data_IF_855057278291
#
_entry.id   IF_855057278291
#
_cell.length_a   1.000
_cell.length_b   1.000
_cell.length_c   1.000
_cell.angle_alpha   90.00
_cell.angle_beta   90.00
_cell.angle_gamma   90.00
#
_symmetry.space_group_name_H-M   'P 1'
#
loop_
_entity.id
_entity.type
_entity.pdbx_description
1 polymer ?
#
# COMPACT_ATOMS: atom_id res chain seq x y z
N UNK A 1 -2.09 12.85 11.62
CA UNK A 1 -3.32 11.70 12.21
C UNK A 1 -3.98 11.25 10.87
N UNK A 2 -4.55 11.47 10.15
CA UNK A 2 -4.96 10.93 9.28
C UNK A 2 -4.45 10.18 7.69
N UNK A 3 -3.10 10.63 8.25
CA UNK A 3 -2.09 9.46 7.25
C UNK A 3 -1.68 8.05 7.74
N UNK A 4 -1.90 7.78 8.86
CA UNK A 4 -1.88 6.97 9.69
C UNK A 4 -3.11 6.00 9.42
N UNK A 5 -4.34 6.46 8.95
CA UNK A 5 -5.69 6.03 9.37
C UNK A 5 -5.80 5.28 7.56
N UNK A 6 -4.69 5.97 6.77
CA UNK A 6 -4.92 5.89 5.34
C UNK A 6 -4.03 4.29 5.31
N UNK A 7 -2.67 4.42 6.24
CA UNK A 7 -1.79 3.06 6.28
C UNK A 7 -2.63 1.99 6.77
N UNK A 8 -3.38 2.21 8.06
CA UNK A 8 -4.39 1.07 8.14
C UNK A 8 -5.54 0.37 6.65
N UNK A 9 -6.15 1.95 6.08
CA UNK A 9 -7.21 1.43 4.91
C UNK A 9 -6.03 0.51 4.28
N UNK A 10 -5.44 1.31 3.78
CA UNK A 10 -4.20 0.28 2.75
C UNK A 10 -4.22 -1.07 3.07
N UNK A 11 -3.33 -1.28 4.26
CA UNK A 11 -3.66 -2.82 5.27
C UNK A 11 -4.51 -3.55 5.08
N UNK A 12 -5.65 -3.09 5.42
CA UNK A 12 -7.14 -3.39 5.39
C UNK A 12 -7.20 -4.16 4.03
N UNK A 13 -6.99 -3.16 2.91
CA UNK A 13 -7.67 -3.53 1.71
C UNK A 13 -6.42 -4.80 0.92
N UNK A 14 -5.49 -4.89 1.27
CA UNK A 14 -4.00 -5.45 0.95
C UNK A 14 -4.52 -6.78 1.17
N UNK A 15 -4.97 -7.03 2.42
CA UNK A 15 -5.72 -8.30 3.23
C UNK A 15 -6.59 -8.46 2.36
N UNK A 16 -8.07 -7.83 2.09
CA UNK A 16 -8.69 -8.13 1.65
C UNK A 16 -8.89 -8.62 0.21
N UNK A 17 -8.10 -8.06 -0.55
CA UNK A 17 -7.06 -8.50 -2.36
C UNK A 17 -6.38 -9.71 -2.51
N UNK A 18 -6.25 -10.41 -0.84
CA UNK A 18 -5.05 -11.34 -0.88
C UNK A 18 -6.24 -12.79 -0.34
N UNK A 19 -7.25 -12.58 0.12
CA UNK A 19 -8.74 -13.33 0.68
C UNK A 19 -9.00 -13.51 -0.65
N UNK A 20 -9.37 -12.52 -1.84
CA UNK A 20 -9.81 -13.19 -2.92
C UNK A 20 -9.00 -13.58 -3.91
N UNK A 21 -7.63 -14.04 -4.02
CA UNK A 21 -6.53 -14.58 -4.83
C UNK A 21 -6.21 -13.34 -6.01
N UNK A 22 -6.69 -12.13 -5.33
CA UNK A 22 -5.61 -11.12 -6.32
C UNK A 22 -4.23 -10.40 -5.67
N UNK A 23 -3.46 -10.02 -6.15
CA UNK A 23 -2.38 -9.57 -5.82
C UNK A 23 -2.22 -8.55 -5.90
N UNK A 24 -1.42 -7.60 -4.80
CA UNK A 24 -1.36 -6.12 -5.03
C UNK A 24 -0.10 -5.66 -4.53
N UNK A 25 0.32 -4.68 -5.24
CA UNK A 25 1.43 -3.78 -5.13
C UNK A 25 1.36 -2.51 -4.55
N UNK A 26 2.05 -1.68 -3.23
CA UNK A 26 1.92 -0.64 -2.77
C UNK A 26 3.13 0.40 -3.75
N UNK A 27 2.77 1.47 -3.61
CA UNK A 27 3.58 2.23 -4.88
C UNK A 27 3.52 3.48 -4.12
N UNK A 28 4.62 3.68 -3.44
CA UNK A 28 4.89 5.13 -2.51
C UNK A 28 5.09 6.35 -3.27
N UNK A 29 5.71 6.54 -4.71
CA UNK A 29 6.67 7.59 -5.43
C UNK A 29 5.41 8.33 -5.54
N UNK A 30 3.88 7.69 -5.83
CA UNK A 30 3.15 8.96 -5.99
C UNK A 30 3.21 9.90 -4.41
N UNK A 31 2.81 9.82 -3.51
CA UNK A 31 3.29 10.44 -2.34
C UNK A 31 4.20 11.67 -2.88
N UNK A 32 5.61 11.86 -3.48
CA UNK A 32 6.02 12.73 -3.35
C UNK A 32 6.20 13.01 -4.57
N UNK A 33 5.08 12.80 -5.36
CA UNK A 33 4.71 13.51 -7.15
C UNK A 33 3.20 13.98 -7.30
N UNK A 34 3.00 14.45 -6.30
CA UNK A 34 1.66 14.95 -6.00
C UNK A 34 0.82 15.91 -7.13
N UNK A 35 1.42 16.34 -7.52
CA UNK A 35 1.50 17.75 -8.86
C UNK A 35 0.85 16.72 -9.84
N UNK A 36 2.32 16.15 -10.41
CA UNK A 36 2.17 14.72 -11.25
C UNK A 36 0.84 14.02 -11.33
N UNK A 37 0.49 13.77 -10.46
CA UNK A 37 -0.77 12.43 -10.14
C UNK A 37 -1.99 13.41 -10.54
N UNK A 38 -1.74 14.62 -9.59
CA UNK A 38 -3.04 15.36 -9.88
C UNK A 38 -3.57 15.17 -11.64
N UNK A 39 -2.30 16.14 -12.18
CA UNK A 39 -2.62 16.37 -13.44
C UNK A 39 -2.71 15.25 -13.85
N UNK A 40 -2.36 14.05 -14.21
CA UNK A 40 -2.11 12.81 -14.88
C UNK A 40 -3.81 12.02 -14.29
N UNK A 41 -4.50 12.14 -13.61
CA UNK A 41 -5.42 12.01 -13.22
C UNK A 41 -6.72 12.51 -13.10
N UNK A 42 -6.52 13.96 -13.14
CA UNK A 42 -7.79 14.75 -13.33
C UNK A 42 -8.28 14.94 -12.06
N UNK A 43 -7.68 15.14 -10.55
CA UNK A 43 -7.99 14.87 -9.51
C UNK A 43 -8.27 16.75 -9.65
N UNK A 44 -8.97 17.15 -8.24
CA UNK A 44 -9.03 18.25 -7.58
C UNK A 44 -7.68 19.17 -6.89
N UNK A 45 -7.68 20.22 -6.90
CA UNK A 45 -6.12 20.69 -6.66
C UNK A 45 -6.12 20.24 -4.86
N UNK A 46 -6.93 20.55 -4.40
CA UNK A 46 -7.71 20.30 -2.94
C UNK A 46 -7.14 18.66 -2.25
N UNK A 47 -7.25 17.57 -3.57
CA UNK A 47 -6.71 16.55 -2.84
C UNK A 47 -5.33 16.23 -2.93
N UNK A 48 -5.14 15.70 -1.63
CA UNK A 48 -3.65 15.17 -1.59
C UNK A 48 -3.74 13.51 -1.76
N UNK A 49 -2.65 13.19 -2.98
CA UNK A 49 -2.47 11.69 -3.27
C UNK A 49 -1.81 11.33 -2.14
N UNK A 50 -2.39 10.25 -1.30
CA UNK A 50 -1.64 9.39 -0.63
C UNK A 50 -1.31 7.98 -0.83
N UNK A 51 -1.04 7.65 -2.06
CA UNK A 51 -0.14 6.49 -2.84
C UNK A 51 -0.92 6.36 -3.44
N UNK A 52 -0.64 4.82 -4.43
CA UNK A 52 -1.28 4.01 -5.26
C UNK A 52 -0.78 2.67 -5.27
N UNK A 53 -1.93 1.78 -5.45
CA UNK A 53 -1.95 0.37 -5.51
C UNK A 53 -1.80 -0.64 -6.82
N UNK A 54 -1.51 -0.80 -7.55
CA UNK A 54 -1.28 -2.19 -8.21
C UNK A 54 -1.98 -3.07 -7.90
N UNK A 55 -3.25 -3.65 -8.46
CA UNK A 55 -3.91 -5.05 -8.57
C UNK A 55 -4.11 -5.91 -9.73
N UNK A 56 -4.15 -6.79 -9.85
CA UNK A 56 -4.68 -7.48 -10.32
C UNK A 56 -4.20 -8.90 -10.29
N UNK A 57 -4.38 -9.95 -11.13
CA UNK A 57 -4.20 -11.64 -11.14
C UNK A 57 -2.80 -11.80 -11.65
N UNK A 58 -2.01 -12.68 -10.66
CA UNK A 58 -1.14 -12.83 -10.65
C UNK A 58 -0.90 -14.10 -11.80
N UNK A 59 0.26 -13.81 -12.71
CA UNK A 59 0.39 -15.12 -13.87
C UNK A 59 0.63 -16.26 -13.58
N UNK A 60 1.97 -16.05 -12.37
CA UNK A 60 2.34 -17.26 -11.33
C UNK A 60 2.11 -16.66 -9.75
N UNK A 61 1.90 -17.93 -9.04
CA UNK A 61 1.24 -17.63 -7.33
C UNK A 61 3.04 -17.11 -6.95
N UNK A 62 2.80 -16.23 -6.52
CA UNK A 62 3.62 -15.65 -5.45
C UNK A 62 4.30 -16.58 -4.14
N UNK A 63 5.49 -17.02 -3.60
CA UNK A 63 5.13 -17.84 -2.14
C UNK A 63 5.19 -16.27 -0.88
N UNK A 64 5.21 -16.78 0.19
CA UNK A 64 5.47 -15.75 1.12
C UNK A 64 6.77 -15.48 1.94
N UNK A 65 7.47 -14.70 2.13
CA UNK A 65 8.62 -14.40 2.08
C UNK A 65 8.72 -14.47 3.66
N UNK A 66 10.39 -15.39 3.83
CA UNK A 66 10.30 -15.59 5.41
C UNK A 66 9.85 -14.27 6.59
N UNK A 67 9.42 -14.53 7.27
CA UNK A 67 9.14 -13.69 8.29
C UNK A 67 10.38 -13.63 9.06
N UNK A 68 10.80 -12.28 9.56
CA UNK A 68 12.06 -11.65 10.50
C UNK A 68 11.56 -12.76 11.59
N UNK A 69 12.87 -12.70 12.44
CA UNK A 69 12.66 -13.50 14.43
C UNK A 69 11.89 -12.40 14.79
N UNK A 70 11.04 -12.30 15.79
CA UNK A 70 10.21 -11.88 16.68
C UNK A 70 11.09 -11.42 17.67
N UNK A 71 11.65 -11.73 18.15
CA UNK A 71 12.69 -11.57 19.35
C UNK A 71 14.00 -10.13 19.15
N UNK A 72 13.83 -10.39 17.58
CA UNK A 72 14.70 -8.86 17.25
C UNK A 72 13.98 -7.95 17.37
N UNK A 73 12.47 -7.57 17.30
CA UNK A 73 11.59 -6.63 17.52
C UNK A 73 11.18 -6.19 18.53
N UNK A 74 11.52 -6.86 20.16
CA UNK A 74 10.61 -6.71 21.22
C UNK A 74 11.71 -5.91 21.86
N UNK A 75 11.72 -4.59 22.21
CA UNK A 75 12.20 -4.20 23.25
C UNK A 75 12.17 -4.26 24.47
N UNK A 76 12.41 -5.20 25.33
CA UNK A 76 12.06 -5.34 26.46
C UNK A 76 12.67 -4.22 27.88
N UNK A 77 12.31 -3.36 28.28
CA UNK A 77 12.67 -2.56 29.31
C UNK A 77 12.74 -2.95 30.83
#
# INVERSE_FOLDING_TARGET
>A
MFTVAVGAAVQALLVALAVRGLGSCWIGSTIFAADLVRDELDLPVDWEPLGAIAIGYADEPSGLRDPVPAADLLILK
#
